data_IF_448307742913
#
_entry.id   IF_448307742913
#
_cell.length_a   1.000
_cell.length_b   1.000
_cell.length_c   1.000
_cell.angle_alpha   90.00
_cell.angle_beta   90.00
_cell.angle_gamma   90.00
#
_symmetry.space_group_name_H-M   'P 1'
#
loop_
_entity.id
_entity.type
_entity.pdbx_description
1 polymer ?
#
# COMPACT_ATOMS: atom_id res chain seq x y z
N UNK A 1 -2.08 -0.53 -8.46
CA UNK A 1 -1.70 -1.93 -9.06
C UNK A 1 -2.71 -1.39 -10.94
N UNK A 2 -2.07 -1.78 -11.88
CA UNK A 2 -2.69 -2.11 -13.02
C UNK A 2 -3.36 -3.55 -13.15
N UNK A 3 -4.37 -3.74 -12.92
CA UNK A 3 -4.59 -5.41 -13.27
C UNK A 3 -5.31 -5.74 -14.19
N UNK A 4 -4.60 -5.94 -15.04
CA UNK A 4 -4.03 -6.68 -16.52
C UNK A 4 -3.72 -8.17 -16.12
N UNK A 5 -4.56 -9.08 -15.26
CA UNK A 5 -4.53 -10.26 -15.81
C UNK A 5 -4.93 -11.25 -17.31
N UNK A 6 -4.00 -11.57 -17.85
CA UNK A 6 -3.90 -11.88 -19.53
C UNK A 6 -2.84 -13.20 -19.32
N UNK A 7 -4.04 -14.30 -19.61
CA UNK A 7 -3.62 -15.39 -19.97
C UNK A 7 -3.14 -15.70 -20.90
N UNK A 8 -2.06 -16.47 -20.98
CA UNK A 8 -1.21 -16.81 -22.67
C UNK A 8 -2.14 -17.64 -23.33
N UNK A 9 -3.36 -17.32 -24.17
CA UNK A 9 -4.46 -17.96 -25.01
C UNK A 9 -4.60 -16.46 -26.10
N UNK A 10 -4.43 -16.99 -27.24
CA UNK A 10 -5.04 -16.31 -28.35
C UNK A 10 -6.42 -15.57 -28.42
N UNK A 11 -6.55 -14.54 -28.63
CA UNK A 11 -7.59 -13.40 -29.25
C UNK A 11 -9.09 -14.20 -29.26
N UNK A 12 -9.82 -13.21 -28.77
CA UNK A 12 -10.99 -12.63 -29.59
C UNK A 12 -11.85 -11.18 -28.84
N UNK A 13 -11.76 -10.50 -29.87
CA UNK A 13 -13.19 -9.36 -29.14
C UNK A 13 -13.28 -8.41 -28.07
N UNK A 14 -13.25 -7.43 -28.26
CA UNK A 14 -13.96 -6.44 -27.57
C UNK A 14 -15.45 -5.78 -27.77
N UNK A 15 -16.02 -5.75 -26.88
CA UNK A 15 -17.21 -4.93 -27.01
C UNK A 15 -17.20 -3.80 -25.90
N UNK A 16 -17.53 -2.19 -26.25
CA UNK A 16 -17.14 -1.36 -25.65
C UNK A 16 -18.69 -0.67 -25.65
N UNK A 17 -19.39 -0.79 -24.58
CA UNK A 17 -20.92 0.31 -24.42
C UNK A 17 -20.87 0.81 -23.62
N UNK A 18 -20.86 2.54 -23.57
CA UNK A 18 -21.53 3.29 -22.64
C UNK A 18 -22.82 4.01 -22.78
N UNK A 19 -23.00 4.54 -22.19
CA UNK A 19 -24.87 5.63 -21.69
C UNK A 19 -24.59 5.80 -20.25
N UNK A 20 -25.32 7.19 -20.06
CA UNK A 20 -25.01 8.03 -20.66
C UNK A 20 -26.71 8.85 -19.86
N UNK A 21 -26.37 10.03 -19.69
CA UNK A 21 -27.64 10.93 -18.18
C UNK A 21 -27.58 11.98 -18.56
N UNK A 22 -27.23 13.09 -18.60
CA UNK A 22 -27.62 14.47 -18.83
C UNK A 22 -29.06 15.10 -19.11
N UNK A 23 -29.56 16.03 -18.68
CA UNK A 23 -31.03 16.79 -19.58
C UNK A 23 -31.12 17.58 -17.61
N UNK A 24 -31.70 18.56 -17.54
CA UNK A 24 -31.39 20.14 -18.19
C UNK A 24 -32.14 21.40 -17.35
N UNK A 25 -32.43 22.38 -18.20
CA UNK A 25 -32.30 23.36 -19.36
C UNK A 25 -32.36 24.79 -18.93
N UNK A 26 -31.57 25.70 -19.81
CA UNK A 26 -31.77 27.50 -19.48
C UNK A 26 -31.17 28.05 -18.66
N UNK A 27 -30.93 29.26 -19.31
CA UNK A 27 -30.51 30.09 -20.55
C UNK A 27 -30.28 31.25 -20.56
N UNK A 28 -29.94 32.25 -21.45
CA UNK A 28 -29.49 33.57 -21.89
C UNK A 28 -28.86 34.31 -20.49
N UNK A 29 -28.45 35.39 -20.65
CA UNK A 29 -27.96 36.11 -22.07
C UNK A 29 -26.12 36.91 -21.71
N UNK A 30 -25.57 37.23 -22.56
CA UNK A 30 -24.59 38.22 -22.83
C UNK A 30 -24.43 39.22 -21.81
N UNK A 31 -22.85 39.63 -21.63
CA UNK A 31 -21.79 40.08 -22.46
C UNK A 31 -20.42 39.71 -22.39
N UNK A 32 -19.62 40.75 -22.87
CA UNK A 32 -18.22 40.60 -23.01
C UNK A 32 -16.89 40.90 -22.20
N UNK A 33 -16.12 40.40 -21.91
CA UNK A 33 -14.53 41.32 -22.13
C UNK A 33 -13.59 40.66 -21.64
N UNK A 34 -12.11 41.43 -23.03
CA UNK A 34 -11.16 40.37 -22.69
C UNK A 34 -9.80 41.58 -21.76
N UNK A 35 -9.22 41.21 -20.79
CA UNK A 35 -8.06 41.64 -20.95
C UNK A 35 -6.76 40.27 -20.62
N UNK A 36 -5.29 40.35 -21.12
CA UNK A 36 -4.47 39.80 -20.76
C UNK A 36 -3.18 40.74 -20.28
N UNK A 37 -2.11 40.22 -19.32
CA UNK A 37 -1.22 40.57 -18.35
C UNK A 37 -0.21 41.46 -18.77
N UNK A 38 0.25 42.26 -17.26
CA UNK A 38 1.66 41.42 -16.84
C UNK A 38 1.73 41.56 -15.37
N UNK A 39 2.85 40.88 -14.78
CA UNK A 39 4.17 40.65 -15.62
C UNK A 39 5.09 40.25 -14.49
N UNK A 40 5.94 38.79 -13.88
CA UNK A 40 7.39 39.10 -14.01
C UNK A 40 8.21 39.33 -12.53
N UNK A 41 8.73 38.50 -11.63
CA UNK A 41 9.55 38.41 -10.57
C UNK A 41 9.05 38.29 -9.25
N UNK A 42 9.89 38.17 -8.21
CA UNK A 42 11.61 37.57 -7.52
C UNK A 42 11.16 36.64 -6.63
N UNK A 43 12.42 36.04 -6.64
CA UNK A 43 12.98 35.15 -5.25
C UNK A 43 13.95 35.84 -4.76
N UNK A 44 14.02 35.93 -3.53
CA UNK A 44 15.47 35.72 -3.14
C UNK A 44 15.63 34.74 -1.42
N UNK A 45 15.97 33.62 -1.86
CA UNK A 45 17.39 33.65 -1.72
C UNK A 45 17.80 33.40 -0.19
N UNK A 46 18.17 32.34 0.67
CA UNK A 46 18.93 32.14 2.06
C UNK A 46 20.57 32.69 2.15
N UNK A 47 20.45 32.73 3.47
CA UNK A 47 22.10 33.10 3.64
C UNK A 47 22.63 32.24 5.01
N UNK A 48 23.22 30.73 5.00
CA UNK A 48 24.20 30.23 6.07
C UNK A 48 24.98 31.09 6.71
N UNK A 49 25.46 30.41 8.42
CA UNK A 49 26.70 30.03 8.68
C UNK A 49 26.65 29.46 10.07
N UNK A 50 27.77 29.25 10.65
CA UNK A 50 27.55 28.17 11.34
C UNK A 50 27.64 27.87 12.82
N UNK A 51 28.00 26.64 13.53
CA UNK A 51 28.59 26.54 15.18
C UNK A 51 28.75 25.46 14.92
N UNK A 52 30.04 24.38 15.42
CA UNK A 52 30.69 23.13 15.04
C UNK A 52 30.97 23.56 16.94
N UNK A 53 30.52 22.36 17.71
CA UNK A 53 31.12 21.84 19.02
C UNK A 53 31.04 20.26 19.50
N UNK A 54 32.34 19.36 19.33
CA UNK A 54 32.39 18.40 19.60
C UNK A 54 31.99 17.32 21.17
N UNK A 55 31.16 16.26 20.91
CA UNK A 55 30.95 15.63 22.00
C UNK A 55 30.33 13.77 21.42
N UNK A 56 30.79 12.92 22.21
CA UNK A 56 31.21 11.89 22.03
C UNK A 56 30.44 10.87 20.66
N UNK A 57 31.12 10.15 19.77
CA UNK A 57 30.42 9.12 19.03
C UNK A 57 29.71 8.10 19.71
N UNK A 58 29.11 7.98 20.03
CA UNK A 58 27.86 6.50 20.21
C UNK A 58 28.13 6.01 18.27
N UNK A 59 28.48 4.93 17.42
CA UNK A 59 28.45 4.09 16.49
C UNK A 59 26.74 4.19 16.48
N UNK A 60 25.73 5.14 16.29
CA UNK A 60 24.82 4.53 15.67
C UNK A 60 24.65 4.21 14.30
N UNK A 61 24.88 2.97 14.07
CA UNK A 61 24.66 2.66 12.54
C UNK A 61 23.40 3.16 12.07
N UNK A 62 23.73 4.12 11.02
CA UNK A 62 22.39 4.59 10.42
C UNK A 62 21.77 3.81 9.60
N UNK A 63 20.86 3.11 9.54
CA UNK A 63 19.75 1.97 8.82
C UNK A 63 19.80 2.78 7.69
N UNK A 64 19.58 2.41 6.48
CA UNK A 64 19.65 3.30 4.89
C UNK A 64 18.01 2.84 4.50
N UNK A 65 17.01 3.81 4.08
CA UNK A 65 15.61 3.52 3.83
C UNK A 65 15.18 2.49 3.05
N UNK A 66 14.04 1.72 2.81
CA UNK A 66 13.70 0.66 2.17
C UNK A 66 13.43 1.08 0.63
N UNK A 67 14.41 -0.06 0.08
CA UNK A 67 13.78 0.23 -1.21
C UNK A 67 13.00 -0.80 -2.06
N UNK A 68 12.06 0.01 -2.96
CA UNK A 68 10.55 -1.02 -3.32
C UNK A 68 11.55 -2.20 -4.86
N UNK A 69 11.98 -3.13 -4.27
CA UNK A 69 12.55 -3.82 -5.21
C UNK A 69 11.24 -4.99 -5.89
N UNK A 70 11.49 -6.13 -6.47
CA UNK A 70 10.26 -6.82 -6.55
C UNK A 70 11.07 -8.32 -5.36
N UNK A 71 9.92 -8.63 -4.30
CA UNK A 71 10.43 -9.45 -3.06
C UNK A 71 10.21 -10.79 -3.49
N UNK A 72 10.38 -11.35 -4.86
CA UNK A 72 10.44 -12.32 -5.35
C UNK A 72 12.06 -12.83 -5.31
N UNK A 73 13.08 -12.19 -5.46
CA UNK A 73 13.95 -12.72 -6.12
C UNK A 73 14.86 -13.56 -5.16
N UNK A 74 14.17 -13.60 -3.49
CA UNK A 74 15.24 -14.51 -2.71
C UNK A 74 14.09 -16.27 -2.54
N UNK A 75 13.39 -15.73 -3.00
CA UNK A 75 12.01 -17.28 -3.01
C UNK A 75 12.55 -17.53 -4.51
N UNK A 76 13.04 -16.49 -5.42
CA UNK A 76 13.61 -17.66 -6.76
C UNK A 76 14.94 -18.41 -6.52
N UNK A 77 15.72 -17.68 -5.21
CA UNK A 77 17.06 -18.17 -5.02
C UNK A 77 16.40 -19.69 -4.83
N UNK A 78 15.67 -19.92 -3.60
CA UNK A 78 15.14 -21.16 -2.72
C UNK A 78 14.47 -22.00 -4.14
N UNK A 79 14.23 -21.39 -4.95
CA UNK A 79 13.38 -22.07 -5.83
C UNK A 79 14.61 -22.57 -7.21
N UNK A 80 15.76 -22.12 -7.27
CA UNK A 80 16.84 -22.81 -7.95
C UNK A 80 17.39 -23.62 -7.49
N UNK A 81 17.29 -23.28 -5.89
CA UNK A 81 18.02 -25.02 -4.94
C UNK A 81 17.39 -26.45 -4.90
N UNK A 82 16.26 -26.01 -5.33
CA UNK A 82 15.32 -27.42 -5.64
C UNK A 82 15.15 -27.77 -7.10
N UNK A 83 16.50 -26.70 -7.70
CA UNK A 83 15.97 -26.93 -9.26
C UNK A 83 17.50 -28.38 -9.79
N UNK A 84 17.45 -29.82 -10.08
CA UNK A 84 18.10 -30.16 -10.91
C UNK A 84 18.95 -30.44 -12.04
N UNK A 85 17.79 -29.68 -13.12
CA UNK A 85 18.15 -29.37 -14.54
C UNK A 85 19.07 -28.28 -14.93
N UNK A 86 19.49 -27.95 -15.17
CA UNK A 86 19.91 -26.81 -15.99
C UNK A 86 19.15 -25.62 -16.55
N UNK A 87 19.20 -24.07 -15.76
CA UNK A 87 18.03 -23.12 -15.94
C UNK A 87 18.54 -22.89 -17.73
N UNK A 88 17.55 -22.75 -18.07
CA UNK A 88 17.17 -22.33 -19.83
C UNK A 88 15.77 -21.61 -19.99
N UNK A 89 15.16 -21.02 -20.95
CA UNK A 89 14.41 -20.09 -21.13
C UNK A 89 12.99 -21.09 -20.61
N UNK A 90 11.42 -20.90 -20.40
CA UNK A 90 11.00 -21.26 -19.59
C UNK A 90 10.71 -22.26 -18.79
N UNK A 91 12.04 -22.57 -17.87
CA UNK A 91 12.15 -23.50 -16.91
C UNK A 91 11.20 -22.75 -15.68
N UNK A 92 10.92 -23.67 -15.26
CA UNK A 92 9.37 -23.29 -13.80
C UNK A 92 10.78 -24.00 -12.79
N UNK A 93 10.71 -22.99 -11.87
CA UNK A 93 11.13 -22.91 -10.59
C UNK A 93 9.57 -22.95 -9.09
N UNK A 94 9.64 -23.68 -8.11
CA UNK A 94 9.10 -23.90 -6.80
C UNK A 94 9.34 -22.36 -6.63
N UNK A 95 8.81 -21.61 -6.28
CA UNK A 95 8.39 -20.28 -5.26
C UNK A 95 7.40 -20.39 -4.39
N UNK A 96 8.27 -20.27 -3.35
CA UNK A 96 7.08 -20.45 -2.37
C UNK A 96 7.32 -19.35 -1.37
N UNK A 97 6.73 -18.32 -1.53
CA UNK A 97 6.71 -16.96 -0.24
C UNK A 97 6.16 -16.85 0.85
N UNK A 98 5.63 -17.94 1.07
CA UNK A 98 5.06 -18.02 2.59
C UNK A 98 5.61 -18.03 3.43
N UNK A 99 5.06 -17.12 4.49
CA UNK A 99 5.93 -17.19 5.90
C UNK A 99 5.40 -18.59 7.03
N UNK A 100 6.43 -19.18 7.94
CA UNK A 100 7.69 -18.96 7.84
C UNK A 100 8.65 -19.15 6.26
N UNK A 101 9.77 -18.82 5.97
CA UNK A 101 10.50 -19.38 4.85
C UNK A 101 11.27 -20.15 5.04
N UNK A 102 12.12 -21.08 3.99
CA UNK A 102 12.88 -22.24 4.06
C UNK A 102 12.30 -23.07 4.36
N UNK A 103 10.92 -23.63 4.80
CA UNK A 103 10.44 -24.79 5.99
C UNK A 103 11.22 -26.14 4.91
N UNK A 104 11.92 -25.70 4.49
CA UNK A 104 12.42 -27.47 3.64
C UNK A 104 13.26 -28.05 4.53
N UNK A 105 13.86 -29.40 3.91
CA UNK A 105 14.83 -29.98 4.39
C UNK A 105 16.12 -29.55 4.22
N UNK A 106 17.49 -29.37 4.73
CA UNK A 106 18.63 -29.18 4.09
C UNK A 106 19.16 -29.58 2.84
N UNK A 107 19.91 -28.79 2.34
CA UNK A 107 20.20 -29.27 0.85
C UNK A 107 22.15 -29.60 0.46
N UNK A 108 22.32 -29.42 -0.29
CA UNK A 108 23.40 -29.51 -0.72
C UNK A 108 23.69 -27.61 -1.51
N UNK A 109 25.18 -27.43 -1.43
CA UNK A 109 25.37 -25.69 -1.41
C UNK A 109 25.44 -26.14 -3.31
N UNK A 110 24.49 -25.13 -3.88
CA UNK A 110 24.68 -25.13 -5.70
C UNK A 110 25.07 -23.88 -5.92
N UNK A 111 25.60 -24.02 -6.93
CA UNK A 111 26.03 -23.05 -7.99
C UNK A 111 24.71 -22.93 -9.01
N UNK A 112 24.20 -21.59 -8.90
CA UNK A 112 23.14 -21.10 -10.03
C UNK A 112 23.87 -20.10 -11.22
N UNK A 113 23.84 -21.29 -12.10
CA UNK A 113 24.31 -20.30 -13.43
C UNK A 113 23.15 -20.29 -14.06
N UNK A 114 23.14 -18.97 -14.26
CA UNK A 114 21.93 -18.21 -15.17
C UNK A 114 22.57 -17.22 -16.30
N UNK A 115 24.16 -17.46 -17.26
CA UNK A 115 24.85 -16.27 -18.15
C UNK A 115 24.46 -15.56 -18.94
N UNK A 116 23.15 -15.07 -19.23
CA UNK A 116 22.41 -14.06 -19.77
C UNK A 116 20.43 -14.24 -19.35
N UNK A 117 19.94 -13.01 -19.48
CA UNK A 117 18.64 -13.07 -18.96
C UNK A 117 17.84 -13.84 -19.45
N UNK A 118 17.56 -14.60 -18.84
CA UNK A 118 16.82 -15.68 -19.46
C UNK A 118 15.49 -16.30 -18.44
N UNK A 119 14.26 -16.38 -18.87
CA UNK A 119 12.82 -16.62 -18.54
C UNK A 119 12.44 -17.96 -18.09
N UNK A 120 12.25 -17.46 -16.74
CA UNK A 120 11.96 -18.28 -15.75
C UNK A 120 10.52 -18.12 -15.24
N UNK A 121 10.08 -19.71 -14.82
CA UNK A 121 8.50 -19.20 -14.88
C UNK A 121 8.20 -19.77 -12.99
N UNK A 122 7.57 -18.65 -12.12
CA UNK A 122 7.25 -19.29 -10.67
C UNK A 122 6.07 -19.88 -10.75
N UNK A 123 6.06 -21.45 -10.23
CA UNK A 123 4.97 -22.47 -9.88
C UNK A 123 5.01 -22.99 -11.12
N UNK A 124 5.01 -22.78 -12.56
CA UNK A 124 4.76 -23.37 -13.92
C UNK A 124 3.73 -22.36 -14.30
N UNK A 125 2.91 -21.31 -13.82
CA UNK A 125 2.55 -20.25 -13.97
C UNK A 125 1.78 -20.08 -15.70
N UNK A 126 0.58 -20.05 -16.21
CA UNK A 126 0.12 -19.78 -17.29
C UNK A 126 -0.09 -18.35 -17.58
N UNK A 127 0.30 -17.40 -16.24
CA UNK A 127 -0.26 -15.73 -16.23
C UNK A 127 1.63 -15.45 -16.23
N UNK A 128 1.60 -14.30 -17.42
CA UNK A 128 2.52 -12.90 -17.68
C UNK A 128 3.28 -12.67 -16.33
N UNK A 129 2.57 -12.13 -14.81
CA UNK A 129 3.00 -11.46 -14.08
C UNK A 129 3.98 -12.68 -13.26
N UNK A 130 4.21 -13.95 -13.55
CA UNK A 130 4.60 -15.07 -12.70
C UNK A 130 5.91 -15.64 -13.70
N UNK A 131 6.40 -14.75 -14.76
CA UNK A 131 7.06 -14.83 -15.62
C UNK A 131 8.06 -13.83 -15.39
N UNK A 132 9.65 -14.64 -15.08
CA UNK A 132 10.44 -13.30 -14.45
C UNK A 132 11.76 -13.47 -15.63
N UNK A 133 12.75 -12.35 -15.84
CA UNK A 133 14.03 -12.70 -16.31
C UNK A 133 15.27 -12.36 -15.60
N UNK A 134 15.82 -13.79 -14.99
CA UNK A 134 16.60 -13.86 -14.00
C UNK A 134 18.30 -13.51 -15.05
N UNK A 135 18.87 -13.29 -14.13
CA UNK A 135 20.37 -13.37 -14.46
C UNK A 135 21.54 -13.19 -13.20
N UNK A 136 22.30 -14.38 -13.40
CA UNK A 136 22.89 -14.89 -11.84
C UNK A 136 24.73 -14.74 -12.51
N UNK A 137 25.40 -14.00 -11.32
CA UNK A 137 26.95 -13.74 -12.06
C UNK A 137 27.26 -14.17 -10.25
N UNK A 138 28.45 -15.35 -10.42
CA UNK A 138 28.85 -16.12 -9.18
C UNK A 138 27.79 -16.75 -8.12
N UNK A 139 26.51 -16.88 -8.48
CA UNK A 139 25.76 -16.95 -7.58
C UNK A 139 25.79 -18.44 -6.96
N UNK A 140 25.55 -18.93 -5.45
CA UNK A 140 25.77 -19.70 -5.14
C UNK A 140 24.82 -20.17 -4.05
N UNK A 141 24.45 -20.64 -3.36
CA UNK A 141 23.18 -20.83 -2.85
C UNK A 141 22.74 -22.42 -2.00
N UNK A 142 22.57 -22.32 -0.63
CA UNK A 142 22.43 -23.67 0.23
C UNK A 142 20.79 -23.28 1.16
N UNK A 143 19.84 -24.13 1.34
CA UNK A 143 19.64 -24.19 2.77
C UNK A 143 19.63 -24.99 3.30
N UNK A 144 20.00 -24.58 5.29
CA UNK A 144 20.33 -25.46 5.57
C UNK A 144 20.06 -24.97 7.21
N UNK A 145 19.46 -25.33 8.24
CA UNK A 145 18.56 -25.71 9.50
C UNK A 145 17.51 -24.59 8.93
N UNK A 146 17.09 -24.58 8.33
CA UNK A 146 15.89 -23.55 7.71
C UNK A 146 16.37 -22.27 7.53
N UNK A 147 17.72 -22.20 7.41
CA UNK A 147 17.84 -20.90 7.13
C UNK A 147 18.40 -20.84 5.27
N UNK A 148 18.40 -20.03 4.60
CA UNK A 148 18.81 -19.65 3.35
C UNK A 148 20.32 -19.38 3.42
N UNK A 149 21.43 -19.79 2.67
CA UNK A 149 22.86 -19.19 2.55
C UNK A 149 22.69 -18.60 1.46
N UNK A 150 23.38 -17.92 1.36
CA UNK A 150 23.48 -17.14 -0.63
C UNK A 150 25.10 -16.38 -0.48
N UNK A 151 25.41 -16.36 -1.62
CA UNK A 151 26.48 -15.94 -2.03
C UNK A 151 26.78 -15.37 -3.46
N UNK A 152 27.06 -14.10 -3.72
CA UNK A 152 26.74 -13.99 -5.28
C UNK A 152 26.00 -12.87 -5.85
N UNK A 153 25.96 -12.80 -6.88
CA UNK A 153 24.90 -11.78 -7.47
C UNK A 153 23.56 -12.56 -8.22
N UNK A 154 22.54 -12.00 -8.16
CA UNK A 154 21.24 -12.14 -8.63
C UNK A 154 20.65 -10.57 -9.54
N UNK A 155 20.28 -10.84 -10.99
CA UNK A 155 19.65 -9.32 -11.45
C UNK A 155 18.51 -9.88 -12.08
N UNK A 156 17.36 -9.17 -12.15
CA UNK A 156 15.89 -8.83 -13.05
C UNK A 156 16.08 -8.36 -13.92
N UNK A 157 15.47 -8.57 -14.92
CA UNK A 157 15.31 -7.87 -15.95
C UNK A 157 13.75 -7.81 -16.57
N UNK A 158 13.41 -6.37 -17.50
CA UNK A 158 12.21 -6.57 -17.74
C UNK A 158 11.43 -7.73 -19.10
N UNK A 159 10.73 -8.59 -18.81
CA UNK A 159 9.93 -9.35 -19.45
C UNK A 159 9.62 -8.21 -20.53
N UNK A 160 9.40 -8.54 -21.90
CA UNK A 160 8.74 -8.10 -22.89
C UNK A 160 7.62 -8.99 -23.76
N UNK A 161 6.60 -8.56 -23.28
CA UNK A 161 5.70 -9.61 -23.62
C UNK A 161 5.25 -9.02 -25.75
N UNK A 162 6.27 -8.49 -26.33
CA UNK A 162 5.84 -8.10 -27.78
C UNK A 162 6.49 -8.81 -28.47
N UNK A 163 7.63 -9.24 -27.99
CA UNK A 163 9.04 -10.02 -28.60
C UNK A 163 8.60 -11.44 -27.78
N UNK A 164 8.18 -11.84 -26.97
CA UNK A 164 8.25 -12.71 -25.40
C UNK A 164 9.40 -13.24 -25.60
N UNK A 165 10.26 -12.21 -25.11
CA UNK A 165 12.06 -12.45 -24.52
C UNK A 165 12.33 -11.43 -23.33
N UNK A 166 13.36 -12.01 -22.49
CA UNK A 166 13.73 -10.53 -21.65
C UNK A 166 14.56 -9.47 -22.62
N UNK A 167 14.09 -8.10 -22.05
CA UNK A 167 14.44 -6.71 -22.84
C UNK A 167 16.28 -6.91 -22.22
N UNK A 168 16.82 -5.70 -22.44
CA UNK A 168 17.98 -5.27 -21.72
C UNK A 168 17.77 -3.94 -21.13
N UNK A 169 15.95 -4.12 -20.52
CA UNK A 169 16.18 -3.18 -19.03
C UNK A 169 16.01 -3.74 -17.96
N UNK A 170 17.47 -3.18 -17.13
CA UNK A 170 17.52 -4.31 -15.69
C UNK A 170 16.58 -2.86 -14.26
N UNK A 171 15.64 -4.20 -14.07
CA UNK A 171 15.24 -3.91 -13.30
C UNK A 171 15.63 -3.59 -11.39
N UNK A 172 16.79 -4.11 -11.54
CA UNK A 172 17.88 -4.24 -9.71
C UNK A 172 18.64 -5.58 -9.67
N UNK A 173 19.27 -5.84 -9.02
CA UNK A 173 20.00 -6.38 -8.60
C UNK A 173 20.20 -6.65 -7.06
N UNK A 174 20.95 -7.92 -6.46
CA UNK A 174 20.67 -8.21 -5.44
C UNK A 174 22.24 -9.15 -5.22
N UNK A 175 23.04 -8.71 -4.44
CA UNK A 175 24.57 -8.89 -4.39
C UNK A 175 24.40 -9.44 -2.59
N UNK A 176 24.87 -10.97 -2.56
CA UNK A 176 25.05 -11.23 -1.09
C UNK A 176 26.53 -11.34 -1.27
N UNK A 177 26.95 -11.40 -0.07
CA UNK A 177 28.29 -11.74 0.27
C UNK A 177 28.06 -12.63 1.43
N UNK A 178 28.38 -14.03 1.45
CA UNK A 178 27.93 -14.32 2.37
C UNK A 178 27.07 -14.49 3.43
N UNK A 179 25.79 -14.08 3.03
CA UNK A 179 24.51 -13.69 3.38
C UNK A 179 23.59 -14.52 3.89
N UNK A 180 23.37 -14.78 5.09
CA UNK A 180 22.20 -15.83 5.88
C UNK A 180 21.21 -14.88 6.39
N UNK A 181 19.80 -15.82 5.70
CA UNK A 181 18.44 -15.39 6.17
C UNK A 181 17.73 -16.10 7.19
N UNK A 182 16.91 -16.23 7.37
CA UNK A 182 16.42 -17.33 8.63
C UNK A 182 15.52 -16.98 7.98
N UNK A 183 14.17 -18.14 8.93
CA UNK A 183 12.78 -18.05 8.43
C UNK A 183 11.51 -16.75 8.08
N UNK A 184 12.12 -16.04 9.07
CA UNK A 184 11.09 -14.53 8.98
C UNK A 184 11.98 -13.71 8.13
N UNK A 185 12.80 -14.11 7.31
CA UNK A 185 13.71 -13.23 6.09
C UNK A 185 14.16 -11.82 6.52
N UNK A 186 14.59 -11.75 8.23
CA UNK A 186 16.09 -11.18 8.74
C UNK A 186 17.15 -12.29 8.65
N UNK A 187 18.46 -11.09 8.01
CA UNK A 187 19.37 -11.46 7.28
C UNK A 187 21.09 -11.40 8.53
N UNK A 188 21.67 -11.68 9.18
CA UNK A 188 22.34 -12.03 10.09
C UNK A 188 23.13 -10.86 10.31
N UNK A 189 23.69 -10.11 9.09
CA UNK A 189 24.82 -8.70 8.99
C UNK A 189 24.42 -7.98 8.09
N UNK A 190 24.65 -7.01 8.90
CA UNK A 190 24.31 -5.39 8.07
C UNK A 190 25.52 -5.54 6.64
N UNK A 191 25.25 -5.41 5.73
CA UNK A 191 25.90 -5.53 4.41
C UNK A 191 26.38 -6.37 3.57
N UNK A 192 25.92 -7.98 4.56
CA UNK A 192 25.95 -9.03 3.34
C UNK A 192 24.96 -8.54 2.50
N UNK A 193 24.10 -7.75 2.44
CA UNK A 193 23.50 -7.76 1.47
C UNK A 193 23.08 -6.57 0.97
N UNK A 194 23.13 -6.02 -0.71
CA UNK A 194 23.62 -4.90 -1.54
C UNK A 194 22.32 -4.90 -2.17
N UNK A 195 22.18 -3.66 -2.54
CA UNK A 195 20.69 -3.41 -3.98
C UNK A 195 21.53 -2.93 -4.77
N UNK A 196 21.47 -2.96 -6.24
CA UNK A 196 21.84 -2.39 -7.17
C UNK A 196 20.71 -2.03 -7.95
N UNK A 197 20.36 -0.65 -8.07
CA UNK A 197 19.62 -0.05 -8.75
C UNK A 197 19.74 -0.08 -10.42
N UNK A 198 18.81 0.24 -10.93
CA UNK A 198 19.01 0.08 -12.60
C UNK A 198 20.15 1.41 -13.50
N UNK A 199 20.57 2.29 -12.56
CA UNK A 199 21.51 3.04 -12.66
C UNK A 199 22.92 2.92 -12.33
N UNK A 200 23.09 1.37 -11.68
CA UNK A 200 24.56 0.66 -11.02
C UNK A 200 24.95 1.39 -9.68
N UNK A 201 24.13 2.43 -9.18
CA UNK A 201 24.02 2.78 -7.89
C UNK A 201 23.60 1.37 -7.06
N UNK A 202 24.92 1.50 -6.01
CA UNK A 202 24.67 0.35 -4.88
C UNK A 202 23.91 1.00 -3.62
N UNK A 203 23.95 -0.14 -2.66
CA UNK A 203 23.35 0.39 -1.33
C UNK A 203 23.18 -0.73 -0.66
N UNK A 204 23.71 -0.34 0.63
CA UNK A 204 23.74 -1.70 1.86
C UNK A 204 22.35 -1.37 2.00
N UNK A 205 21.89 -3.26 2.25
CA UNK A 205 20.35 -2.81 2.85
C UNK A 205 20.44 -3.44 4.57
N UNK A 206 19.17 -2.80 5.28
CA UNK A 206 19.02 -2.95 6.41
C UNK A 206 18.54 -4.44 6.78
N UNK A 207 19.00 -5.10 7.76
CA UNK A 207 19.06 -6.65 7.89
C UNK A 207 17.34 -7.34 7.98
N UNK A 208 16.38 -6.29 8.43
CA UNK A 208 14.68 -6.37 8.15
C UNK A 208 14.77 -5.84 6.62
N UNK A 209 14.94 -6.07 5.53
CA UNK A 209 14.73 -5.32 4.53
C UNK A 209 13.55 -5.76 3.62
N UNK A 210 13.21 -7.31 3.98
CA UNK A 210 12.68 -8.32 3.28
C UNK A 210 11.42 -9.05 4.51
N UNK A 211 12.11 -8.61 5.51
CA UNK A 211 10.58 -8.53 6.40
C UNK A 211 9.53 -7.26 6.16
N UNK A 212 10.08 -6.78 6.53
CA UNK A 212 9.29 -5.27 5.92
C UNK A 212 8.67 -5.21 4.78
N UNK A 213 9.68 -5.42 3.46
CA UNK A 213 8.81 -6.00 2.36
C UNK A 213 7.59 -6.48 2.62
N UNK A 214 7.57 -8.01 3.56
CA UNK A 214 6.67 -8.68 3.17
C UNK A 214 5.22 -8.24 4.57
N UNK A 215 5.89 -7.74 5.36
CA UNK A 215 4.85 -6.72 5.76
C UNK A 215 4.04 -5.86 5.30
N UNK A 216 4.57 -4.91 4.42
CA UNK A 216 4.39 -4.25 3.60
C UNK A 216 2.97 -5.17 2.51
N UNK A 217 3.60 -5.89 1.72
CA UNK A 217 2.48 -6.74 0.82
C UNK A 217 1.39 -7.45 1.45
N UNK A 218 1.54 -7.15 2.78
CA UNK A 218 0.32 -8.23 4.11
C UNK A 218 -0.59 -6.76 4.20
N UNK A 219 0.05 -5.57 4.56
CA UNK A 219 -0.60 -4.23 5.13
C UNK A 219 -1.23 -4.06 3.67
N UNK A 220 -0.74 -4.30 2.56
CA UNK A 220 -1.45 -3.77 1.22
C UNK A 220 -2.79 -4.77 0.70
N UNK A 221 -2.34 -5.63 1.15
CA UNK A 221 -3.34 -6.88 0.94
C UNK A 221 -4.65 -7.05 2.38
N UNK A 222 -4.63 -6.36 3.34
CA UNK A 222 -5.17 -5.90 3.99
C UNK A 222 -6.03 -4.92 3.83
N UNK A 223 -5.22 -3.30 3.61
CA UNK A 223 -5.88 -2.06 3.70
C UNK A 223 -5.91 -1.50 2.54
N UNK A 224 -4.81 -2.02 1.46
CA UNK A 224 -4.97 -1.29 -0.22
C UNK A 224 -3.37 -0.45 -0.10
N UNK A 225 -3.24 -0.25 -1.48
CA UNK A 225 -1.73 0.21 -1.95
C UNK A 225 -2.13 1.51 -0.67
N UNK A 226 -2.92 2.67 -0.99
CA UNK A 226 -2.33 3.55 -0.19
C UNK A 226 -2.44 3.79 0.96
N UNK A 227 -2.49 2.91 2.23
CA UNK A 227 -2.90 2.94 3.09
C UNK A 227 -1.47 2.31 3.52
N UNK A 228 -0.60 0.94 2.66
CA UNK A 228 0.59 0.83 2.94
C UNK A 228 1.72 1.73 2.81
N UNK A 229 1.20 2.56 1.39
CA UNK A 229 2.29 3.61 1.18
C UNK A 229 2.17 5.27 2.16
N UNK A 230 1.20 5.05 3.10
CA UNK A 230 0.97 5.73 4.15
C UNK A 230 1.42 5.40 5.41
N UNK A 231 1.76 4.40 5.35
CA UNK A 231 2.30 3.49 6.66
C UNK A 231 3.89 3.69 6.52
N UNK A 232 4.56 2.93 5.44
CA UNK A 232 5.56 2.42 5.13
C UNK A 232 6.25 3.76 5.71
N UNK A 233 6.64 4.63 5.51
CA UNK A 233 7.84 5.55 5.95
C UNK A 233 7.73 5.65 7.52
N UNK A 234 6.56 5.76 8.03
CA UNK A 234 6.70 5.72 9.83
C UNK A 234 7.08 4.38 9.81
N UNK A 235 6.67 2.91 9.90
CA UNK A 235 7.20 1.58 10.08
C UNK A 235 8.60 1.58 9.64
N UNK A 236 9.24 2.10 8.62
CA UNK A 236 10.71 2.80 8.51
C UNK A 236 11.22 3.39 9.30
N UNK A 237 10.50 4.32 9.89
CA UNK A 237 11.91 5.12 11.10
C UNK A 237 11.48 4.13 11.96
N UNK A 238 10.65 3.99 12.61
CA UNK A 238 10.78 2.74 13.80
C UNK A 238 11.32 2.07 13.47
N UNK A 239 11.67 0.85 12.48
CA UNK A 239 12.05 -0.12 12.31
C UNK A 239 13.81 0.29 12.31
N UNK A 240 14.38 1.74 11.57
CA UNK A 240 15.32 2.03 11.63
C UNK A 240 15.87 2.71 13.67
N UNK A 241 15.08 2.60 14.10
CA UNK A 241 15.07 2.47 15.54
C UNK A 241 15.35 1.45 16.76
N UNK A 242 14.71 0.30 16.34
CA UNK A 242 15.02 -0.68 17.02
C UNK A 242 15.50 -1.91 16.05
N UNK A 243 15.45 -1.75 15.35
CA UNK A 243 15.86 -3.14 14.22
C UNK A 243 14.87 -3.68 13.66
N UNK A 244 15.09 -5.41 13.43
CA UNK A 244 14.28 -5.88 12.92
C UNK A 244 13.17 -6.41 14.14
N UNK A 245 13.78 -6.06 14.98
CA UNK A 245 12.24 -6.52 16.65
C UNK A 245 11.22 -5.96 16.49
N UNK A 246 10.85 -5.15 15.75
CA UNK A 246 9.57 -4.71 15.74
C UNK A 246 8.56 -5.51 14.98
N UNK A 247 9.13 -6.44 13.74
CA UNK A 247 8.51 -7.24 13.28
C UNK A 247 8.02 -8.94 14.13
N UNK A 248 7.18 -8.86 14.35
CA UNK A 248 7.03 -10.56 15.25
C UNK A 248 6.41 -11.63 14.06
N UNK A 249 6.80 -12.59 13.82
CA UNK A 249 6.55 -13.15 12.97
C UNK A 249 5.86 -14.85 13.83
N UNK A 250 3.97 -14.24 13.59
CA UNK A 250 3.17 -15.82 13.90
C UNK A 250 3.59 -16.90 13.18
N UNK A 251 4.37 -17.61 13.55
CA UNK A 251 4.59 -18.85 13.07
C UNK A 251 3.70 -19.86 12.63
N UNK A 252 2.51 -19.88 13.07
CA UNK A 252 1.94 -20.92 13.36
C UNK A 252 0.90 -19.97 11.65
N UNK A 253 0.59 -19.23 11.16
CA UNK A 253 0.23 -18.43 10.70
C UNK A 253 0.25 -17.54 9.41
N UNK A 254 2.03 -17.44 9.53
CA UNK A 254 2.67 -16.90 8.45
C UNK A 254 2.68 -14.80 8.35
N UNK A 255 1.67 -14.53 9.13
CA UNK A 255 1.03 -13.30 9.49
C UNK A 255 2.37 -12.23 10.15
N UNK A 256 3.23 -11.26 10.03
CA UNK A 256 3.85 -10.53 10.68
C UNK A 256 2.83 -9.74 11.58
N UNK A 257 3.25 -9.23 12.64
CA UNK A 257 2.15 -8.28 13.23
C UNK A 257 4.06 -7.40 13.83
N UNK A 258 3.10 -6.52 14.07
CA UNK A 258 4.23 -4.96 14.76
C UNK A 258 4.35 -5.10 16.27
N UNK A 259 5.51 -5.57 16.54
CA UNK A 259 5.91 -5.65 18.90
C UNK A 259 6.51 -3.87 18.38
N UNK A 260 5.31 -2.49 19.52
CA UNK A 260 5.80 -1.42 19.56
C UNK A 260 6.38 -1.67 20.41
N UNK A 261 7.12 -2.61 21.66
CA UNK A 261 7.47 -2.66 22.75
C UNK A 261 8.85 -1.81 23.52
N UNK A 262 9.31 -1.98 22.21
CA UNK A 262 10.93 -1.14 22.14
C UNK A 262 10.84 0.12 21.59
N UNK A 263 9.88 0.78 21.06
CA UNK A 263 10.01 1.99 20.62
C UNK A 263 9.78 2.96 21.92
N UNK A 264 10.36 3.86 22.25
CA UNK A 264 10.34 5.26 22.42
C UNK A 264 9.68 6.26 22.75
N UNK A 265 8.85 6.54 21.23
CA UNK A 265 8.05 7.40 20.33
C UNK A 265 7.05 7.36 19.97
N UNK A 266 6.18 8.41 19.68
CA UNK A 266 4.99 8.16 19.30
C UNK A 266 5.19 8.29 17.48
N UNK A 267 5.89 7.78 17.04
CA UNK A 267 6.35 7.29 15.52
C UNK A 267 4.86 6.45 14.83
N UNK A 268 4.43 5.22 15.80
CA UNK A 268 3.73 4.55 15.72
C UNK A 268 2.87 4.62 16.91
N UNK A 269 1.41 4.05 16.84
CA UNK A 269 0.82 3.83 18.16
C UNK A 269 -0.39 2.76 18.10
N UNK A 270 0.21 1.79 18.75
CA UNK A 270 -0.65 0.37 18.81
C UNK A 270 -2.23 0.86 19.56
N UNK A 271 -3.01 0.26 18.11
CA UNK A 271 -4.34 0.19 18.70
C UNK A 271 -4.46 -0.46 20.05
N UNK A 272 -4.12 -1.58 20.79
CA UNK A 272 -4.43 -2.00 21.59
C UNK A 272 -4.53 -1.11 22.67
N UNK A 273 -3.60 -0.29 22.60
CA UNK A 273 -2.89 1.14 23.68
C UNK A 273 -4.31 2.45 23.66
N UNK A 274 -5.24 1.81 22.99
CA UNK A 274 -5.86 3.11 22.97
C UNK A 274 -7.54 2.69 23.60
N UNK A 275 -7.65 3.94 23.98
CA UNK A 275 -9.95 3.55 24.91
C UNK A 275 -9.97 3.62 23.65
N UNK A 276 -11.04 2.54 23.44
CA UNK A 276 -12.05 2.49 22.20
C UNK A 276 -13.33 3.52 22.58
N UNK A 277 -13.55 3.96 23.57
CA UNK A 277 -14.77 4.72 23.38
C UNK A 277 -14.17 6.40 23.11
N UNK A 278 -13.08 6.63 23.26
CA UNK A 278 -12.43 7.59 22.73
C UNK A 278 -12.14 7.88 21.34
N UNK A 279 -11.62 6.41 21.03
CA UNK A 279 -11.71 6.18 19.60
C UNK A 279 -13.27 6.82 18.30
N UNK A 280 -14.53 5.98 19.24
CA UNK A 280 -15.11 5.95 18.48
C UNK A 280 -15.84 7.04 18.43
N UNK A 281 -15.80 7.99 19.46
CA UNK A 281 -16.03 9.33 19.73
C UNK A 281 -15.15 10.33 19.00
N UNK A 282 -14.08 9.80 18.06
CA UNK A 282 -13.39 10.73 17.48
C UNK A 282 -12.39 11.66 18.32
N UNK A 283 -12.04 11.34 19.61
CA UNK A 283 -11.77 11.88 20.60
C UNK A 283 -10.38 11.92 21.27
N UNK A 284 -9.32 11.03 20.58
CA UNK A 284 -8.47 11.15 21.27
C UNK A 284 -7.19 11.54 21.53
N UNK A 285 -7.34 12.71 20.40
CA UNK A 285 -6.02 13.98 20.31
C UNK A 285 -7.39 15.76 19.58
N UNK A 286 -8.63 15.43 20.29
CA UNK A 286 -9.34 16.65 19.86
C UNK A 286 -10.80 15.96 20.04
N UNK A 287 -11.74 16.71 19.60
CA UNK A 287 -13.09 17.05 19.55
C UNK A 287 -14.42 17.01 18.09
N UNK A 288 -14.92 16.06 17.29
CA UNK A 288 -15.79 16.07 16.48
C UNK A 288 -16.16 17.70 15.95
N UNK A 289 -16.18 18.12 15.30
CA UNK A 289 -16.17 19.45 14.37
C UNK A 289 -15.96 20.49 15.55
N UNK A 290 -14.42 20.42 15.63
CA UNK A 290 -13.47 21.08 16.33
C UNK A 290 -12.06 21.32 15.96
N UNK A 291 -11.58 21.95 15.49
CA UNK A 291 -10.00 22.05 15.28
C UNK A 291 -9.64 21.54 14.00
N UNK A 292 -8.47 20.90 14.25
CA UNK A 292 -8.10 19.74 13.32
C UNK A 292 -8.00 18.39 13.73
N UNK A 293 -8.19 17.23 12.81
CA UNK A 293 -7.84 16.01 13.52
C UNK A 293 -6.50 15.50 13.51
N UNK A 294 -5.58 15.48 14.57
CA UNK A 294 -4.34 14.89 14.51
C UNK A 294 -3.46 13.95 13.58
N UNK A 295 -2.46 14.28 12.94
CA UNK A 295 -1.97 13.15 12.17
C UNK A 295 -1.57 12.01 12.89
N UNK A 296 -1.42 11.62 14.04
CA UNK A 296 -1.93 10.30 15.13
C UNK A 296 -2.14 9.62 14.79
N UNK A 297 -3.90 10.06 14.28
CA UNK A 297 -5.09 9.13 13.56
C UNK A 297 -3.91 8.32 12.36
N UNK A 298 -3.06 8.80 11.26
CA UNK A 298 -2.10 8.19 10.61
C UNK A 298 -1.43 7.58 11.01
N UNK A 299 -0.87 7.11 12.21
CA UNK A 299 0.19 6.31 12.83
C UNK A 299 -0.46 5.53 13.52
N UNK A 300 -1.46 4.91 13.57
CA UNK A 300 -1.84 3.66 14.61
C UNK A 300 -2.01 2.67 13.71
N UNK A 301 -1.32 1.67 14.16
CA UNK A 301 -0.62 0.57 13.54
C UNK A 301 -1.70 -1.10 14.57
N UNK A 302 -1.77 -2.18 13.91
CA UNK A 302 -1.97 -3.55 15.00
C UNK A 302 -3.61 -3.50 14.78
N UNK A 303 -4.04 -2.80 14.19
CA UNK A 303 -5.70 -3.08 13.74
C UNK A 303 -6.60 -3.77 13.67
N UNK A 304 -7.34 -4.33 14.21
CA UNK A 304 -8.14 -5.53 13.74
C UNK A 304 -8.86 -5.70 12.37
N UNK A 305 -8.34 -7.11 12.31
CA UNK A 305 -8.56 -7.04 10.71
C UNK A 305 -9.96 -8.11 10.09
N UNK A 306 -10.69 -8.90 11.25
CA UNK A 306 -12.21 -9.18 11.19
C UNK A 306 -13.12 -8.61 10.35
N UNK A 307 -13.74 -9.35 10.24
CA UNK A 307 -15.46 -8.36 9.75
C UNK A 307 -16.38 -8.49 10.53
N UNK A 308 -16.62 -8.21 12.06
CA UNK A 308 -17.25 -7.79 12.68
C UNK A 308 -17.50 -6.56 12.85
N UNK A 309 -18.56 -5.88 13.04
CA UNK A 309 -18.99 -5.15 13.22
C UNK A 309 -17.90 -3.38 14.02
N UNK A 310 -17.88 -4.29 15.04
CA UNK A 310 -16.86 -3.28 16.09
C UNK A 310 -15.25 -2.83 15.07
N UNK A 311 -14.42 -4.08 14.47
CA UNK A 311 -13.37 -3.95 13.71
C UNK A 311 -14.12 -2.81 12.53
N UNK A 312 -14.67 -2.68 11.86
CA UNK A 312 -15.07 -2.37 10.34
C UNK A 312 -15.39 -0.33 11.39
N UNK A 313 -16.10 -0.55 12.47
CA UNK A 313 -16.33 0.88 13.27
C UNK A 313 -14.57 1.33 13.55
N UNK A 314 -14.11 0.48 13.98
CA UNK A 314 -12.50 1.32 14.58
C UNK A 314 -11.91 1.63 13.19
N UNK A 315 -11.75 0.39 11.90
CA UNK A 315 -11.26 0.97 10.70
C UNK A 315 -11.65 2.24 10.19
N UNK A 316 -13.50 2.20 10.30
CA UNK A 316 -13.69 3.51 9.60
C UNK A 316 -13.51 4.59 9.87
N UNK A 317 -13.40 4.75 11.49
CA UNK A 317 -13.48 6.36 12.19
C UNK A 317 -11.93 6.33 12.41
N UNK A 318 -10.73 5.86 12.10
CA UNK A 318 -8.91 5.46 12.46
C UNK A 318 -9.01 6.18 10.57
N UNK A 319 -9.54 5.31 9.15
CA UNK A 319 -8.98 5.88 8.21
C UNK A 319 -10.20 7.37 7.74
N UNK A 320 -11.07 7.49 8.60
CA UNK A 320 -11.35 8.70 7.79
C UNK A 320 -10.93 9.80 8.72
N UNK A 321 -10.84 10.13 9.91
CA UNK A 321 -9.87 10.93 10.63
C UNK A 321 -8.39 11.15 10.13
N UNK A 322 -7.81 10.32 9.75
CA UNK A 322 -6.55 10.37 9.06
C UNK A 322 -6.74 10.78 7.37
N UNK A 323 -7.53 10.22 6.79
CA UNK A 323 -8.22 11.44 5.59
C UNK A 323 -8.56 12.95 6.23
N UNK A 324 -8.66 13.16 7.30
CA UNK A 324 -9.46 14.81 7.82
C UNK A 324 -7.87 15.22 8.18
N UNK A 325 -6.73 14.35 8.67
CA UNK A 325 -5.84 15.56 9.45
C UNK A 325 -5.26 16.03 8.73
N UNK A 326 -5.04 15.80 7.31
CA UNK A 326 -4.21 16.14 5.87
C UNK A 326 -4.76 17.00 4.63
N UNK A 327 -4.00 17.65 4.86
CA UNK A 327 -4.31 18.67 3.35
C UNK A 327 -4.98 17.59 2.15
N UNK A 328 -5.99 17.61 1.11
CA UNK A 328 -6.22 16.89 0.04
C UNK A 328 -6.45 18.05 -1.32
N UNK A 329 -6.64 17.44 -2.00
CA UNK A 329 -6.85 17.88 -3.66
C UNK A 329 -7.60 16.92 -3.82
N UNK A 330 -8.86 17.41 -3.49
CA UNK A 330 -10.30 16.80 -4.31
C UNK A 330 -10.35 17.55 -5.90
N UNK A 331 -10.88 16.73 -6.85
CA UNK A 331 -10.95 16.87 -7.92
C UNK A 331 -13.16 17.09 -8.28
N UNK A 332 -13.25 18.02 -9.48
CA UNK A 332 -14.50 18.23 -9.16
C UNK A 332 -15.78 17.73 -9.86
N UNK A 333 -16.78 17.57 -9.15
CA UNK A 333 -18.14 16.51 -9.50
C UNK A 333 -19.18 17.00 -9.84
N UNK A 334 -19.42 17.34 -11.15
CA UNK A 334 -20.71 18.23 -11.13
C UNK A 334 -20.88 19.31 -11.03
N UNK A 335 -22.01 20.52 -10.75
CA UNK A 335 -21.70 21.80 -10.45
C UNK A 335 -21.42 21.79 -8.88
N UNK A 336 -22.10 21.00 -8.29
CA UNK A 336 -22.03 21.10 -6.74
C UNK A 336 -20.92 21.01 -6.05
N UNK A 337 -19.53 19.77 -6.31
CA UNK A 337 -18.46 19.65 -5.60
C UNK A 337 -17.75 20.68 -6.50
N UNK A 338 -16.77 21.46 -5.76
CA UNK A 338 -15.88 22.24 -6.82
C UNK A 338 -14.55 21.64 -6.29
N UNK A 339 -13.56 21.97 -7.17
CA UNK A 339 -12.34 21.03 -7.08
C UNK A 339 -11.73 22.35 -6.27
N UNK A 340 -10.30 21.88 -5.03
CA UNK A 340 -9.19 22.39 -4.69
C UNK A 340 -8.63 21.76 -3.68
N UNK A 341 -7.78 22.40 -3.23
CA UNK A 341 -7.21 22.28 -2.06
C UNK A 341 -8.17 22.21 -0.51
N UNK A 342 -8.54 20.96 -0.22
CA UNK A 342 -9.53 21.07 0.83
C UNK A 342 -8.30 21.42 2.20
N UNK A 343 -8.42 22.21 3.18
CA UNK A 343 -7.38 21.47 4.27
C UNK A 343 -7.69 20.69 5.24
N UNK A 344 -6.88 20.70 6.30
CA UNK A 344 -7.35 19.55 7.23
C UNK A 344 -8.32 19.90 8.03
N UNK A 345 -9.31 19.04 8.14
CA UNK A 345 -10.76 19.45 9.31
C UNK A 345 -10.68 18.81 10.27
N UNK A 346 -11.89 19.17 11.27
CA UNK A 346 -11.72 18.31 12.55
C UNK A 346 -12.11 17.51 12.75
N UNK A 347 -11.35 16.03 13.61
CA UNK A 347 -12.01 14.62 13.36
C UNK A 347 -13.46 14.36 13.42
N UNK A 348 -14.11 13.71 13.52
CA UNK A 348 -15.60 13.26 13.80
C UNK A 348 -15.78 11.73 14.08
N UNK A 349 -16.58 11.19 14.84
CA UNK A 349 -16.88 9.85 15.63
C UNK A 349 -18.04 9.12 15.04
N UNK A 350 -18.28 8.32 15.49
CA UNK A 350 -18.95 7.07 14.99
C UNK A 350 -20.27 7.48 15.55
N UNK A 351 -21.37 7.17 14.58
CA UNK A 351 -22.89 7.70 15.16
C UNK A 351 -23.53 6.12 14.49
N UNK A 352 -24.30 5.68 15.34
CA UNK A 352 -25.01 4.64 15.10
C UNK A 352 -26.39 4.66 13.76
N UNK A 353 -26.99 6.33 14.37
CA UNK A 353 -28.04 6.36 13.40
C UNK A 353 -27.55 6.61 11.77
N UNK A 354 -26.68 6.83 12.04
CA UNK A 354 -25.89 7.66 10.79
C UNK A 354 -25.10 5.90 10.15
N UNK A 355 -25.44 5.61 10.97
CA UNK A 355 -24.95 3.94 9.85
C UNK A 355 -25.84 3.28 9.99
N UNK A 356 -27.09 3.16 10.26
CA UNK A 356 -28.12 2.37 10.15
C UNK A 356 -28.81 3.09 8.26
N UNK A 357 -28.55 4.45 8.72
CA UNK A 357 -29.12 5.37 7.18
C UNK A 357 -28.15 4.66 6.07
N UNK A 358 -26.65 5.04 6.33
CA UNK A 358 -26.11 3.82 5.35
C UNK A 358 -26.09 2.56 4.73
N UNK A 359 -26.91 1.47 5.57
CA UNK A 359 -27.11 0.48 5.50
C UNK A 359 -28.35 0.26 4.65
N UNK A 360 -29.17 1.34 4.77
CA UNK A 360 -30.37 1.32 4.19
C UNK A 360 -29.89 1.82 2.62
N UNK A 361 -28.74 2.24 2.45
CA UNK A 361 -28.29 2.28 0.72
C UNK A 361 -27.47 1.11 0.18
N UNK A 362 -26.81 0.55 1.46
CA UNK A 362 -26.08 -0.64 0.91
C UNK A 362 -26.84 -2.10 0.87
N UNK A 363 -27.92 -2.25 1.57
CA UNK A 363 -29.16 -3.15 1.50
C UNK A 363 -29.61 -2.66 -0.29
N UNK A 364 -30.12 -1.56 -0.58
CA UNK A 364 -30.62 -1.12 -1.77
C UNK A 364 -29.80 -1.37 -3.02
N UNK A 365 -28.67 -0.94 -2.74
CA UNK A 365 -27.26 -1.55 -3.73
C UNK A 365 -26.84 -3.16 -4.07
N UNK A 366 -27.08 -3.54 -2.86
CA UNK A 366 -26.99 -5.21 -2.97
C UNK A 366 -28.24 -5.77 -3.56
N UNK A 367 -29.58 -5.13 -3.22
CA UNK A 367 -30.72 -5.91 -4.03
C UNK A 367 -30.54 -5.69 -5.25
N UNK A 368 -30.24 -4.62 -5.56
CA UNK A 368 -30.09 -4.19 -7.27
C UNK A 368 -28.63 -4.54 -7.75
N UNK A 369 -27.72 -5.14 -7.17
CA UNK A 369 -26.42 -5.81 -7.39
C UNK A 369 -26.00 -4.08 -8.38
N UNK A 370 -26.41 -2.95 -8.41
CA UNK A 370 -25.56 -2.05 -8.57
C UNK A 370 -24.94 -0.69 -7.59
N UNK A 371 -23.85 -0.23 -7.95
CA UNK A 371 -23.37 0.71 -7.43
C UNK A 371 -24.47 2.35 -7.40
N UNK A 372 -25.19 3.11 -6.60
CA UNK A 372 -25.03 4.63 -6.24
C UNK A 372 -26.32 4.92 -5.11
N UNK A 373 -26.63 5.71 -5.02
CA UNK A 373 -27.28 6.56 -4.28
C UNK A 373 -28.98 6.87 -3.92
N UNK A 374 -29.12 5.60 -4.08
CA UNK A 374 -30.77 4.92 -4.38
C UNK A 374 -31.38 5.16 -2.82
N UNK A 375 -30.88 5.45 -1.71
CA UNK A 375 -31.54 5.94 -0.05
C UNK A 375 -30.47 6.98 0.37
N UNK A 376 -30.73 8.26 0.53
CA UNK A 376 -29.99 9.35 0.84
C UNK A 376 -30.70 9.72 2.17
N UNK A 377 -30.20 9.59 3.39
CA UNK A 377 -30.92 9.99 4.80
C UNK A 377 -29.71 10.92 5.72
N UNK A 378 -28.84 11.46 4.98
CA UNK A 378 -27.26 12.23 5.30
C UNK A 378 -27.14 13.29 4.69
N UNK A 379 -26.70 14.21 5.21
CA UNK A 379 -26.12 15.92 5.04
C UNK A 379 -24.91 15.33 4.11
N UNK A 380 -24.04 14.01 3.73
CA UNK A 380 -23.03 13.60 2.60
C UNK A 380 -22.99 12.30 2.62
N UNK A 381 -23.05 11.69 2.08
CA UNK A 381 -23.40 10.16 1.25
C UNK A 381 -21.93 9.71 0.29
N UNK A 382 -21.34 8.86 0.30
CA UNK A 382 -20.66 8.23 -0.26
C UNK A 382 -21.09 6.97 -1.12
N UNK A 383 -20.67 5.98 -1.47
CA UNK A 383 -20.89 4.66 -2.25
C UNK A 383 -20.14 4.20 -3.27
N UNK A 384 -20.00 2.67 -2.95
CA UNK A 384 -19.08 1.85 -3.58
C UNK A 384 -19.71 0.28 -3.74
N UNK A 385 -19.50 -0.67 -5.51
CA UNK A 385 -19.45 -1.53 -5.35
C UNK A 385 -18.62 -2.14 -4.95
N UNK A 386 -17.20 -2.57 -4.12
CA UNK A 386 -16.33 -3.15 -3.84
C UNK A 386 -15.89 -3.99 -2.91
N UNK A 387 -15.56 -5.22 -3.58
CA UNK A 387 -15.59 -6.54 -2.77
C UNK A 387 -14.07 -6.38 -2.03
N UNK A 388 -14.00 -6.20 -0.76
CA UNK A 388 -12.71 -6.01 0.03
C UNK A 388 -12.54 -6.64 1.45
N UNK A 389 -11.60 -6.96 1.82
CA UNK A 389 -11.03 -7.60 3.33
C UNK A 389 -11.50 -6.77 4.46
N UNK A 390 -11.55 -5.34 4.00
CA UNK A 390 -11.36 -4.48 5.16
C UNK A 390 -12.28 -2.69 4.34
N UNK A 391 -12.77 -2.06 5.71
CA UNK A 391 -13.44 -0.64 4.82
C UNK A 391 -12.28 0.35 4.96
N UNK A 392 -11.30 0.54 5.79
CA UNK A 392 -9.79 1.10 4.92
C UNK A 392 -9.79 1.09 3.35
N UNK A 393 -9.88 0.38 3.13
CA UNK A 393 -9.73 0.14 1.45
C UNK A 393 -10.84 1.50 0.56
N UNK A 394 -12.07 0.79 0.58
CA UNK A 394 -12.98 2.06 0.01
C UNK A 394 -13.00 3.40 0.77
N UNK A 395 -12.05 3.61 2.17
CA UNK A 395 -12.76 5.11 2.71
C UNK A 395 -10.69 5.62 2.09
N UNK A 396 -9.62 5.03 1.97
CA UNK A 396 -8.62 5.53 1.93
C UNK A 396 -7.54 4.92 0.98
N UNK A 397 -7.26 3.22 1.40
CA UNK A 397 -6.96 2.46 0.53
C UNK A 397 -6.70 2.07 -1.18
N UNK A 398 -7.91 2.01 -1.69
CA UNK A 398 -8.19 1.38 -2.87
C UNK A 398 -7.59 2.10 -4.08
N UNK A 399 -6.49 1.58 -4.60
CA UNK A 399 -5.66 1.60 -5.78
C UNK A 399 -4.17 2.96 -4.62
N UNK A 400 -3.70 2.69 -5.67
CA UNK A 400 -1.94 3.90 -5.44
C UNK A 400 -2.58 5.56 -5.83
N UNK A 401 -2.13 6.44 -4.74
CA UNK A 401 -2.02 7.67 -4.82
C UNK A 401 -2.13 8.40 -6.26
N UNK A 402 -2.89 9.65 -6.57
CA UNK A 402 -1.87 9.83 -7.56
C UNK A 402 -0.75 10.92 -7.91
N UNK A 403 -0.25 10.67 -9.25
CA UNK A 403 0.85 11.50 -9.69
C UNK A 403 0.91 12.21 -10.58
N UNK A 404 0.13 13.10 -10.37
CA UNK A 404 -0.17 14.50 -11.13
C UNK A 404 0.63 15.53 -10.39
N UNK A 405 0.87 15.27 -9.30
CA UNK A 405 1.99 16.59 -8.76
C UNK A 405 0.90 17.31 -7.61
N UNK A 406 -0.92 16.82 -7.69
CA UNK A 406 -1.86 17.40 -6.94
C UNK A 406 -1.53 16.51 -5.17
N UNK A 407 -1.66 17.49 -4.34
CA UNK A 407 -1.55 16.78 -2.81
C UNK A 407 -2.56 15.65 -2.81
N UNK A 408 -2.67 14.79 -2.60
CA UNK A 408 -3.61 13.61 -2.33
C UNK A 408 -2.94 12.51 -2.13
N UNK A 409 -2.52 11.98 -0.67
CA UNK A 409 -1.98 10.79 -0.51
C UNK A 409 -3.11 9.54 -0.63
N UNK A 410 -4.01 9.71 0.00
CA UNK A 410 -4.97 8.62 -0.29
C UNK A 410 -5.77 7.78 -1.93
N UNK A 411 -6.20 6.89 -1.96
CA UNK A 411 -6.04 6.22 -3.52
C UNK A 411 -7.07 6.54 -4.73
N UNK A 412 -6.61 7.08 -5.11
CA UNK A 412 -7.15 7.77 -6.44
C UNK A 412 -9.18 7.44 -6.50
N UNK A 413 -8.86 5.54 -6.30
CA UNK A 413 -10.50 5.72 -6.28
C UNK A 413 -10.80 5.20 -5.25
N UNK A 414 -10.23 5.72 -3.93
CA UNK A 414 -11.30 5.43 -2.71
C UNK A 414 -11.55 6.61 -2.36
N UNK A 415 -13.18 6.97 -1.42
CA UNK A 415 -13.53 7.92 -0.80
C UNK A 415 -12.62 9.52 -0.57
N UNK A 416 -11.22 9.34 -0.30
CA UNK A 416 -10.63 9.86 0.46
C UNK A 416 -9.75 10.48 -0.84
N UNK A 417 -9.98 9.95 -1.92
CA UNK A 417 -9.10 10.28 -3.25
C UNK A 417 -9.97 10.94 -4.45
N UNK A 418 -11.24 10.31 -4.52
CA UNK A 418 -12.05 10.50 -5.55
C UNK A 418 -12.80 11.73 -5.71
N UNK A 419 -13.53 12.12 -6.96
CA UNK A 419 -14.48 12.89 -7.18
C UNK A 419 -15.68 12.98 -6.86
N UNK A 420 -16.01 14.14 -6.29
CA UNK A 420 -17.56 14.31 -5.20
C UNK A 420 -17.07 13.48 -3.74
N UNK A 421 -16.80 12.55 -3.45
CA UNK A 421 -16.40 11.70 -2.49
C UNK A 421 -15.51 12.20 -1.58
N UNK A 422 -14.16 13.14 -2.21
CA UNK A 422 -13.51 13.22 -1.20
C UNK A 422 -13.80 14.53 -0.79
N UNK A 423 -14.76 15.19 -0.88
CA UNK A 423 -15.24 16.62 -0.71
C UNK A 423 -16.12 16.17 0.74
N UNK A 424 -17.14 15.38 0.33
CA UNK A 424 -18.05 14.62 1.81
C UNK A 424 -16.74 14.25 2.47
N UNK A 425 -15.71 13.50 2.34
CA UNK A 425 -15.15 13.37 4.04
C UNK A 425 -14.13 14.41 4.01
N UNK A 426 -13.89 15.29 3.58
CA UNK A 426 -12.88 16.31 3.79
C UNK A 426 -14.00 17.25 4.69
N UNK A 427 -15.87 17.86 4.54
CA UNK A 427 -16.21 18.86 4.61
C UNK A 427 -16.27 19.04 6.07
N UNK A 428 -15.78 20.04 6.51
CA UNK A 428 -15.89 20.35 8.24
C UNK A 428 -16.81 20.51 9.01
N UNK A 429 -18.18 20.70 8.00
CA UNK A 429 -19.75 20.99 8.78
C UNK A 429 -20.17 19.18 9.47
N UNK A 430 -19.40 18.20 9.07
CA UNK A 430 -19.56 16.72 9.30
C UNK A 430 -19.12 16.48 10.81
N UNK A 431 -19.19 16.03 11.64
CA UNK A 431 -19.17 15.88 12.62
C UNK A 431 -19.35 13.80 13.69
N UNK A 432 -19.88 13.51 12.91
CA UNK A 432 -20.82 12.53 12.79
C UNK A 432 -20.73 11.47 11.01
N UNK A 433 -20.17 10.35 11.72
CA UNK A 433 -20.30 9.28 10.61
C UNK A 433 -20.51 7.77 10.38
N UNK A 434 -21.10 7.25 9.62
CA UNK A 434 -21.39 5.78 9.79
C UNK A 434 -21.40 4.85 8.39
N UNK A 435 -20.64 3.90 8.51
CA UNK A 435 -20.98 2.86 7.22
C UNK A 435 -21.83 1.50 7.40
N UNK A 436 -22.54 1.10 6.04
CA UNK A 436 -23.15 0.79 5.57
C UNK A 436 -22.42 -0.60 4.85
N UNK A 437 -22.85 -1.58 4.61
CA UNK A 437 -22.56 -2.85 4.12
C UNK A 437 -22.89 -4.13 3.91
N UNK A 438 -23.03 -4.41 3.10
CA UNK A 438 -23.35 -6.22 2.50
C UNK A 438 -21.77 -7.10 2.45
N UNK A 439 -22.03 -8.52 3.11
CA UNK A 439 -21.39 -9.57 2.44
C UNK A 439 -21.06 -9.42 0.54
N UNK A 440 -20.64 -9.76 0.29
CA UNK A 440 -20.21 -9.70 -1.24
C UNK A 440 -20.46 -11.30 -1.78
N UNK A 441 -21.58 -10.73 -3.10
CA UNK A 441 -22.08 -11.83 -3.62
C UNK A 441 -21.16 -12.52 -4.71
N UNK A 442 -19.89 -11.91 -4.68
CA UNK A 442 -18.98 -13.07 -5.63
C UNK A 442 -18.00 -13.53 -5.29
N UNK A 443 -17.99 -13.30 -3.19
CA UNK A 443 -16.58 -13.89 -2.77
C UNK A 443 -17.17 -13.62 -0.76
N UNK A 444 -18.04 -14.70 -0.25
CA UNK A 444 -18.44 -14.50 1.31
C UNK A 444 -17.50 -14.47 1.86
N UNK A 445 -16.25 -14.59 1.84
CA UNK A 445 -15.26 -14.04 3.30
C UNK A 445 -14.50 -12.53 2.84
N UNK A 446 -15.72 -11.77 1.81
CA UNK A 446 -15.61 -10.37 1.92
C UNK A 446 -17.09 -9.45 2.19
N UNK A 447 -16.64 -8.21 2.07
CA UNK A 447 -18.08 -7.31 2.44
C UNK A 447 -17.91 -6.34 0.82
N UNK A 448 -18.89 -5.54 0.76
CA UNK A 448 -18.98 -5.30 -0.71
C UNK A 448 -20.29 -4.26 -0.06
N UNK A 449 -21.11 -3.80 -1.22
CA UNK A 449 -22.38 -2.64 -1.25
C UNK A 449 -21.78 -1.05 0.03
N UNK A 450 -20.67 -0.74 0.35
CA UNK A 450 -20.52 0.02 0.81
C UNK A 450 -21.03 1.46 0.91
N UNK A 451 -21.73 1.54 1.77
CA UNK A 451 -22.03 3.44 1.72
C UNK A 451 -21.49 4.13 3.14
N UNK A 452 -21.00 4.97 3.19
CA UNK A 452 -20.66 6.28 3.84
C UNK A 452 -21.29 6.96 4.14
N UNK A 453 -22.14 7.32 5.46
CA UNK A 453 -22.87 8.47 5.15
C UNK A 453 -22.35 9.65 6.54
N UNK A 454 -22.64 10.65 6.37
CA UNK A 454 -22.24 12.25 6.84
C UNK A 454 -23.44 12.81 7.70
N UNK A 455 -22.99 13.46 8.83
CA UNK A 455 -23.90 14.26 9.26
C UNK A 455 -22.88 14.86 10.37
#
# INVERSE_FOLDING_TARGET
>A
MNKRNISAVALLALIISGCGGESSSGGSTSTSDNATPPGISNSPSNPSNPGNTDSPSTVTSQQPDIKALSNNMIFAIEGFIEKTDPIRNYSSIIVKNELPAFKGGDTQKVDVTIATPTIVIDNGSNFVNDWHCYETAGLSAQRKNHQLIVDGTISEYRYDMQSNSCSSEHLGSYVFNDAVFDSSLEFETVGSVVSKDGSGIESNLPTYDFIAQAYGEQSKDRFGDSWELLQRDKINVAAKAVGASIFELNTSSGKIDLDLSQLNSDTLIDFASLDINQLLNGAIWGMPGQGVADEKWCRIVNIPEDLSQNTIKYQSVISTNCARSTQRYCDAFGSSFASGNYPPVAPIAWDNTTANNAQLNSDEQHRRDAQGHFVVNSSGQNAFVLSSKSVVIPIFGYTSPRSDGKVNNAGLNSWAGHEGHCQNVMNSRHTKMGIGYKTSKSDSSKVSYWTQDFN
#
